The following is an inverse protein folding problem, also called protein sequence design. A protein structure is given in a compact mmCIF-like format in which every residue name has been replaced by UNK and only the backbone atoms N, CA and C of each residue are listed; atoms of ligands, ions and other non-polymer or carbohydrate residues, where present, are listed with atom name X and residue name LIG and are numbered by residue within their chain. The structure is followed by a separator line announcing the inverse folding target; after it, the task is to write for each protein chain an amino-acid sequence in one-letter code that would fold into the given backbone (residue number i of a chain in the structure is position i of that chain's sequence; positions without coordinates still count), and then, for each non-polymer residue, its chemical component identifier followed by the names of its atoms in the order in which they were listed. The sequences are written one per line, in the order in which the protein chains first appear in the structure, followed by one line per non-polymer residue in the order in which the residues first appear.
data_IF_772366318284
#
_entry.id   IF_772366318284
#
_cell.length_a   1.000
_cell.length_b   1.000
_cell.length_c   1.000
_cell.angle_alpha   90.00
_cell.angle_beta   90.00
_cell.angle_gamma   90.00
#
_symmetry.space_group_name_H-M   'P 1'
#
loop_
_entity.id
_entity.type
_entity.pdbx_description
1 polymer ?
#
# COMPACT_ATOMS: atom_id res chain seq x y z
N UNK A 1 -32.48 -35.07 18.32
CA UNK A 1 -32.36 -34.09 19.39
C UNK A 1 -30.95 -33.58 18.64
N UNK A 2 -30.79 -32.48 18.56
CA UNK A 2 -29.30 -32.30 17.43
C UNK A 2 -28.27 -31.03 18.44
N UNK A 3 -27.34 -31.65 18.68
CA UNK A 3 -25.96 -30.73 19.18
C UNK A 3 -26.04 -29.91 18.89
N UNK A 4 -26.14 -28.29 19.16
CA UNK A 4 -25.35 -27.37 18.17
C UNK A 4 -23.92 -26.94 19.34
N UNK A 5 -23.17 -27.38 19.16
CA UNK A 5 -21.45 -27.11 19.50
C UNK A 5 -21.73 -25.32 19.73
N UNK A 6 -21.87 -25.10 20.19
CA UNK A 6 -21.49 -22.94 20.21
C UNK A 6 -20.21 -23.06 20.83
N UNK A 7 -18.80 -23.04 19.41
CA UNK A 7 -17.77 -22.61 20.06
C UNK A 7 -17.51 -21.44 20.36
N UNK A 8 -17.38 -20.91 21.75
CA UNK A 8 -16.80 -19.57 21.99
C UNK A 8 -15.21 -18.94 21.62
N UNK A 9 -15.12 -18.28 20.76
CA UNK A 9 -14.01 -17.99 20.00
C UNK A 9 -13.76 -16.77 21.16
N UNK A 10 -12.64 -17.48 22.05
CA UNK A 10 -12.19 -16.31 23.14
C UNK A 10 -11.80 -14.55 22.28
N UNK A 11 -12.86 -13.95 23.68
CA UNK A 11 -12.86 -12.28 23.16
C UNK A 11 -11.42 -11.78 22.97
N UNK A 12 -10.43 -12.16 23.24
CA UNK A 12 -8.62 -11.55 23.22
C UNK A 12 -8.12 -11.99 22.16
N UNK A 13 -9.04 -12.58 20.99
CA UNK A 13 -8.60 -12.64 19.60
C UNK A 13 -9.26 -11.62 19.02
N UNK A 14 -10.37 -10.98 19.04
CA UNK A 14 -11.06 -10.20 18.51
C UNK A 14 -10.39 -8.69 18.85
N UNK A 15 -9.44 -8.33 18.34
CA UNK A 15 -8.94 -7.14 17.65
C UNK A 15 -9.71 -6.29 16.82
N UNK A 16 -10.06 -5.26 17.82
CA UNK A 16 -11.52 -4.23 16.93
C UNK A 16 -10.37 -3.63 15.90
N UNK A 17 -10.93 -4.15 14.90
CA UNK A 17 -10.19 -3.46 13.13
C UNK A 17 -10.80 -1.70 13.04
N UNK A 18 -11.57 -1.42 14.15
CA UNK A 18 -11.95 0.04 14.15
C UNK A 18 -10.87 0.85 14.48
N UNK A 19 -9.19 0.65 14.25
CA UNK A 19 -7.73 1.39 14.25
C UNK A 19 -7.29 1.32 13.51
N UNK A 20 -7.42 0.64 12.11
CA UNK A 20 -6.17 -0.24 11.81
C UNK A 20 -6.65 1.10 10.41
N UNK A 21 -5.50 2.91 10.72
CA UNK A 21 -5.40 3.51 10.37
C UNK A 21 -4.24 2.67 8.79
N UNK A 22 -4.86 2.26 8.05
CA UNK A 22 -4.11 2.83 6.59
C UNK A 22 -3.69 3.01 6.43
N UNK A 23 -2.43 3.71 6.17
CA UNK A 23 -2.34 5.55 5.37
C UNK A 23 -1.70 4.42 3.90
N UNK A 24 -3.27 5.31 3.42
CA UNK A 24 -2.99 4.62 1.89
C UNK A 24 -1.88 5.58 1.04
N UNK A 25 -0.92 4.91 0.60
CA UNK A 25 0.03 5.56 -0.39
C UNK A 25 -0.02 5.91 -1.47
N UNK A 26 -0.11 7.20 -1.41
CA UNK A 26 -0.40 7.58 -3.38
C UNK A 26 1.15 7.93 -3.69
N UNK A 27 1.14 7.64 -5.12
CA UNK A 27 1.72 7.60 -6.50
C UNK A 27 2.32 9.18 -6.71
N UNK A 28 3.23 9.80 -6.29
CA UNK A 28 3.42 11.43 -6.77
C UNK A 28 3.14 11.64 -7.99
N UNK A 29 3.33 10.80 -9.13
CA UNK A 29 3.42 11.38 -10.44
C UNK A 29 2.07 11.29 -10.67
N UNK A 30 0.71 10.57 -10.53
CA UNK A 30 -0.64 10.32 -10.33
C UNK A 30 -1.71 10.68 -10.15
N UNK A 31 -0.73 10.87 -8.62
CA UNK A 31 -1.78 11.11 -7.54
C UNK A 31 -2.98 9.95 -7.28
N UNK A 32 -2.83 9.06 -7.68
CA UNK A 32 -3.19 8.00 -7.08
C UNK A 32 -3.04 6.61 -6.22
N UNK A 33 -3.58 5.98 -5.76
CA UNK A 33 -3.00 4.52 -4.91
C UNK A 33 -1.88 3.81 -5.55
N UNK A 34 -0.84 3.92 -5.35
CA UNK A 34 0.54 3.28 -5.45
C UNK A 34 0.02 1.70 -5.75
N UNK A 35 0.10 1.30 -7.48
CA UNK A 35 -0.24 -0.08 -8.12
C UNK A 35 1.33 -0.26 -8.60
N UNK A 36 1.69 -1.90 -8.08
CA UNK A 36 2.77 -2.42 -8.48
C UNK A 36 3.74 -1.36 -8.19
N UNK A 37 4.15 -1.16 -6.91
CA UNK A 37 4.95 0.09 -6.79
C UNK A 37 6.64 -0.50 -6.83
N UNK A 38 7.38 0.68 -7.16
CA UNK A 38 8.36 0.32 -7.39
C UNK A 38 9.03 2.07 -6.29
N UNK A 39 10.04 1.79 -5.76
CA UNK A 39 10.55 2.86 -4.56
C UNK A 39 12.16 3.15 -5.40
N UNK A 40 12.53 4.73 -5.49
CA UNK A 40 13.99 5.08 -5.45
C UNK A 40 14.71 4.37 -4.81
N UNK A 41 15.53 4.01 -4.54
CA UNK A 41 16.76 3.54 -4.24
C UNK A 41 17.35 5.10 -2.96
N UNK A 42 17.39 6.37 -3.64
CA UNK A 42 18.06 7.27 -3.13
C UNK A 42 17.40 8.64 -2.29
N UNK A 43 15.93 8.43 -2.83
CA UNK A 43 14.91 8.93 -2.69
C UNK A 43 14.30 8.76 -1.23
N UNK A 44 13.71 7.44 -0.95
CA UNK A 44 12.89 6.16 -0.34
C UNK A 44 11.48 6.69 -1.59
N UNK A 45 11.66 6.91 -1.94
CA UNK A 45 9.74 7.51 -3.22
C UNK A 45 9.43 6.40 -3.81
N UNK A 46 8.36 5.94 -3.08
CA UNK A 46 7.33 5.14 -4.04
C UNK A 46 6.76 5.64 -5.15
N UNK A 47 6.21 4.94 -6.14
CA UNK A 47 6.06 5.14 -7.83
C UNK A 47 5.66 4.20 -8.12
N UNK A 48 4.18 4.00 -9.07
CA UNK A 48 3.35 3.37 -9.61
C UNK A 48 4.78 2.90 -10.30
N UNK A 49 4.81 1.66 -10.97
CA UNK A 49 5.75 0.58 -12.09
C UNK A 49 6.01 1.41 -13.30
N UNK A 50 4.59 1.63 -13.62
CA UNK A 50 4.22 2.34 -14.70
C UNK A 50 4.37 3.50 -15.21
N UNK A 51 3.80 4.28 -14.17
CA UNK A 51 4.21 5.87 -13.95
C UNK A 51 5.84 6.60 -14.03
N UNK A 52 6.54 5.33 -13.01
CA UNK A 52 8.38 5.42 -12.87
C UNK A 52 8.68 5.20 -14.18
N UNK A 53 8.30 4.02 -15.11
CA UNK A 53 9.04 3.57 -16.30
C UNK A 53 8.83 5.19 -17.28
N UNK A 54 7.95 5.54 -17.50
CA UNK A 54 7.26 6.97 -18.60
C UNK A 54 8.20 7.97 -18.47
N UNK A 55 8.29 8.07 -16.65
CA UNK A 55 9.05 9.16 -16.63
C UNK A 55 10.38 9.57 -16.92
N UNK A 56 10.91 8.10 -16.76
CA UNK A 56 12.70 7.90 -16.89
C UNK A 56 13.22 7.77 -18.33
N UNK A 57 12.18 7.09 -19.04
CA UNK A 57 12.04 7.16 -20.65
C UNK A 57 12.19 8.85 -21.36
N UNK A 58 11.43 9.76 -21.11
CA UNK A 58 12.26 11.18 -20.85
C UNK A 58 12.75 12.05 -19.96
N UNK A 59 13.35 11.31 -18.76
CA UNK A 59 14.21 12.14 -17.48
C UNK A 59 15.09 10.66 -17.25
N UNK A 60 16.01 10.19 -17.81
CA UNK A 60 16.66 9.32 -17.79
C UNK A 60 17.54 9.14 -16.06
N UNK A 61 17.95 10.55 -16.18
CA UNK A 61 18.53 10.70 -14.98
C UNK A 61 18.15 11.80 -13.81
N UNK A 62 16.79 11.84 -13.84
CA UNK A 62 16.36 13.13 -13.03
C UNK A 62 15.32 12.50 -12.18
N UNK A 63 14.99 12.48 -10.73
CA UNK A 63 14.22 11.77 -9.97
C UNK A 63 13.03 12.55 -9.68
N UNK A 64 11.69 11.89 -10.10
CA UNK A 64 10.40 12.52 -10.36
C UNK A 64 10.41 13.67 -8.93
N UNK A 65 10.99 12.92 -7.44
CA UNK A 65 10.67 13.79 -6.49
C UNK A 65 11.71 15.21 -6.06
N UNK A 66 12.76 15.05 -6.88
CA UNK A 66 13.78 16.02 -6.31
C UNK A 66 13.36 17.62 -7.69
#
# INVERSE_FOLDING_TARGET
MTSTEQQAISSDRARSLSSVNVDLLECPICHDLLWNSVACQTCETAFCSVCICQWLANNPEKCPNR
#
